data_IF_748146365708
#
_entry.id   IF_748146365708
#
_cell.length_a   1.000
_cell.length_b   1.000
_cell.length_c   1.000
_cell.angle_alpha   90.00
_cell.angle_beta   90.00
_cell.angle_gamma   90.00
#
_symmetry.space_group_name_H-M   'P 1'
#
loop_
_entity.id
_entity.type
_entity.pdbx_description
1 polymer ?
#
# COMPACT_ATOMS: atom_id res chain seq x y z
N UNK A 1 -10.18 23.90 32.86
CA UNK A 1 -9.53 25.04 32.56
C UNK A 1 -8.60 25.38 31.44
N UNK A 2 -9.15 25.49 30.28
CA UNK A 2 -8.25 25.53 28.82
C UNK A 2 -9.34 26.82 27.82
N UNK A 3 -8.74 28.18 27.81
CA UNK A 3 -9.32 29.27 27.33
C UNK A 3 -9.22 28.78 25.80
N UNK A 4 -10.44 29.72 25.45
CA UNK A 4 -10.69 29.68 23.86
C UNK A 4 -10.63 31.33 23.73
N UNK A 5 -9.93 31.95 22.61
CA UNK A 5 -10.17 33.26 22.29
C UNK A 5 -10.84 33.60 21.19
N UNK A 6 -11.80 34.93 21.52
CA UNK A 6 -12.88 35.06 20.22
C UNK A 6 -12.28 35.84 19.57
N UNK A 7 -12.50 35.42 17.98
CA UNK A 7 -12.43 35.99 17.02
C UNK A 7 -12.75 37.42 16.61
N UNK A 8 -11.66 38.49 16.43
CA UNK A 8 -12.27 39.82 15.90
C UNK A 8 -12.40 40.29 14.50
N UNK A 9 -13.87 40.02 13.91
CA UNK A 9 -13.52 40.72 12.40
C UNK A 9 -13.63 41.97 13.14
N UNK A 10 -12.66 42.89 12.32
CA UNK A 10 -12.65 44.22 12.63
C UNK A 10 -13.32 44.72 10.65
N UNK A 11 -14.21 45.75 10.70
CA UNK A 11 -14.43 46.04 9.46
C UNK A 11 -13.80 47.77 10.07
N UNK A 12 -13.14 48.01 8.79
CA UNK A 12 -12.98 49.31 8.94
C UNK A 12 -13.52 50.47 8.31
N UNK A 13 -14.18 51.03 8.90
CA UNK A 13 -14.72 52.46 8.92
C UNK A 13 -14.18 53.48 9.28
N UNK A 14 -14.02 54.75 8.51
CA UNK A 14 -13.17 55.73 9.08
C UNK A 14 -14.10 56.57 9.96
N UNK A 15 -13.74 57.39 10.44
CA UNK A 15 -14.80 58.38 11.59
C UNK A 15 -13.78 59.69 12.18
N UNK A 16 -14.12 60.81 11.62
CA UNK A 16 -13.33 62.38 12.14
C UNK A 16 -13.88 62.62 12.84
N UNK A 17 -13.07 63.05 14.31
CA UNK A 17 -12.93 63.78 15.54
C UNK A 17 -13.80 63.94 16.37
N UNK A 18 -14.58 62.87 16.99
CA UNK A 18 -15.34 62.72 18.04
C UNK A 18 -14.62 61.14 18.59
N UNK A 19 -14.66 60.87 19.76
CA UNK A 19 -13.94 60.21 20.63
C UNK A 19 -15.37 58.75 20.34
N UNK A 20 -15.26 57.70 19.39
CA UNK A 20 -16.13 56.77 19.81
C UNK A 20 -15.81 55.72 20.96
N UNK A 21 -16.67 56.04 21.79
CA UNK A 21 -16.27 55.01 22.92
C UNK A 21 -17.02 53.61 21.82
N UNK A 22 -16.68 53.06 21.91
CA UNK A 22 -16.73 51.12 20.88
C UNK A 22 -17.91 50.85 22.13
N UNK A 23 -18.96 51.02 21.88
CA UNK A 23 -19.95 50.30 22.50
C UNK A 23 -20.39 48.84 22.48
N UNK A 24 -19.96 47.99 22.93
CA UNK A 24 -20.46 46.24 22.98
C UNK A 24 -21.51 46.29 23.29
N UNK A 25 -22.19 45.82 22.26
CA UNK A 25 -23.82 45.47 22.87
C UNK A 25 -23.61 43.98 23.28
N UNK A 26 -23.84 43.90 24.46
CA UNK A 26 -23.82 42.50 25.07
C UNK A 26 -25.34 41.75 24.90
N UNK A 27 -25.83 40.82 23.86
CA UNK A 27 -26.93 40.37 23.95
C UNK A 27 -26.98 39.31 24.95
N UNK A 28 -27.61 38.83 25.99
CA UNK A 28 -27.53 38.23 26.54
C UNK A 28 -29.03 37.16 26.83
N UNK A 29 -29.04 36.06 25.57
CA UNK A 29 -30.24 35.32 26.25
C UNK A 29 -30.92 34.98 26.96
N UNK A 30 -32.18 35.69 27.53
CA UNK A 30 -32.57 34.64 28.44
C UNK A 30 -33.22 33.66 28.82
N UNK A 31 -33.61 32.83 27.80
CA UNK A 31 -34.52 31.87 27.57
C UNK A 31 -33.42 30.60 28.59
N UNK A 32 -34.30 29.85 28.87
CA UNK A 32 -33.80 28.65 29.73
C UNK A 32 -32.44 27.99 29.39
N UNK A 33 -32.08 27.44 29.87
CA UNK A 33 -30.80 26.24 28.99
C UNK A 33 -31.42 25.44 27.79
N UNK A 34 -32.21 24.44 28.53
CA UNK A 34 -32.60 23.72 27.82
C UNK A 34 -33.67 24.26 26.26
N UNK A 35 -34.45 25.94 26.52
CA UNK A 35 -34.82 26.10 25.30
C UNK A 35 -33.81 26.91 24.42
N UNK A 36 -32.88 27.45 24.36
CA UNK A 36 -31.54 27.83 23.56
C UNK A 36 -31.25 26.92 22.56
N UNK A 37 -31.82 27.40 21.14
CA UNK A 37 -31.45 26.37 20.15
C UNK A 37 -30.09 26.27 19.81
N UNK A 38 -29.66 25.18 19.72
CA UNK A 38 -28.11 24.68 19.44
C UNK A 38 -27.89 24.74 18.25
N UNK A 39 -27.29 26.07 17.62
CA UNK A 39 -26.85 26.35 16.44
C UNK A 39 -25.20 25.60 15.87
N UNK A 40 -24.74 25.10 16.91
CA UNK A 40 -23.57 24.26 16.66
C UNK A 40 -23.75 22.59 16.19
N UNK A 41 -24.89 22.62 16.75
CA UNK A 41 -25.47 21.06 15.92
C UNK A 41 -25.87 20.74 14.88
N UNK A 42 -24.79 20.31 13.56
CA UNK A 42 -25.61 20.03 12.34
C UNK A 42 -26.14 18.70 12.15
N UNK A 43 -26.01 18.05 12.96
CA UNK A 43 -26.38 16.79 12.32
C UNK A 43 -28.07 16.28 12.03
N UNK A 44 -28.58 17.03 12.48
CA UNK A 44 -30.14 17.36 12.12
C UNK A 44 -30.51 17.83 10.55
N UNK A 45 -29.22 18.67 10.05
CA UNK A 45 -29.41 19.04 8.58
C UNK A 45 -29.23 17.79 7.79
N UNK A 46 -29.84 17.93 6.69
CA UNK A 46 -29.56 17.25 5.30
C UNK A 46 -28.40 17.86 4.65
N UNK A 47 -27.78 16.80 4.42
CA UNK A 47 -26.39 17.27 4.00
C UNK A 47 -26.86 16.99 2.61
N UNK A 48 -26.79 17.87 1.66
CA UNK A 48 -26.80 17.50 0.38
C UNK A 48 -25.56 17.16 -0.28
N UNK A 49 -25.87 16.15 -1.15
CA UNK A 49 -24.82 15.35 -1.92
C UNK A 49 -24.89 15.39 -3.00
N UNK A 50 -24.01 16.18 -3.68
CA UNK A 50 -24.13 16.49 -5.16
C UNK A 50 -23.65 14.72 -5.95
N UNK A 51 -24.94 14.45 -6.77
CA UNK A 51 -24.21 13.41 -8.01
C UNK A 51 -23.61 13.87 -8.59
N UNK A 52 -22.54 12.23 -8.75
CA UNK A 52 -21.52 11.99 -9.64
C UNK A 52 -21.37 12.73 -10.55
N UNK A 53 -22.49 13.08 -11.37
CA UNK A 53 -22.40 13.21 -13.34
C UNK A 53 -22.42 14.64 -13.29
N UNK A 54 -23.09 15.07 -12.14
CA UNK A 54 -23.06 16.53 -12.18
C UNK A 54 -21.78 17.25 -11.39
N UNK A 55 -21.02 16.51 -10.29
CA UNK A 55 -19.79 17.18 -10.19
C UNK A 55 -18.70 16.76 -10.94
N UNK A 56 -18.61 16.01 -11.72
CA UNK A 56 -17.92 15.65 -13.08
C UNK A 56 -17.38 16.71 -14.16
N UNK A 57 -18.79 17.39 -14.19
CA UNK A 57 -19.55 18.52 -15.31
C UNK A 57 -19.03 19.72 -14.80
N UNK A 58 -18.81 20.33 -13.39
CA UNK A 58 -18.52 21.50 -13.09
C UNK A 58 -16.61 21.73 -12.94
N UNK A 59 -16.45 22.63 -13.80
CA UNK A 59 -14.83 23.43 -14.27
C UNK A 59 -14.04 23.88 -13.05
N UNK A 60 -14.89 24.16 -12.21
CA UNK A 60 -14.35 25.13 -11.03
C UNK A 60 -14.04 24.18 -9.75
N UNK A 61 -14.38 22.94 -9.96
CA UNK A 61 -14.32 21.68 -8.69
C UNK A 61 -12.91 21.02 -8.34
N UNK A 62 -12.97 20.56 -7.27
CA UNK A 62 -11.60 19.99 -7.16
C UNK A 62 -11.48 18.76 -7.62
N UNK A 63 -12.11 17.98 -8.16
CA UNK A 63 -11.87 17.33 -9.81
C UNK A 63 -11.42 17.68 -10.91
N UNK A 64 -12.11 18.89 -11.23
CA UNK A 64 -11.76 19.37 -12.46
C UNK A 64 -10.33 19.99 -12.63
N UNK A 65 -10.12 20.43 -11.19
CA UNK A 65 -8.29 20.74 -11.13
C UNK A 65 -7.27 19.95 -10.74
N UNK A 66 -8.07 18.22 -10.29
CA UNK A 66 -6.92 17.65 -9.98
C UNK A 66 -6.72 17.03 -11.58
N UNK A 67 -7.89 17.26 -12.40
CA UNK A 67 -7.95 16.37 -13.96
C UNK A 67 -6.74 17.51 -14.42
N UNK A 68 -6.73 19.11 -14.32
CA UNK A 68 -5.74 19.89 -15.35
C UNK A 68 -4.45 19.71 -14.47
N UNK A 69 -4.50 19.35 -13.43
CA UNK A 69 -3.26 19.28 -12.50
C UNK A 69 -2.46 17.81 -12.31
N UNK A 70 -3.00 17.20 -13.42
CA UNK A 70 -2.92 15.33 -13.81
C UNK A 70 -2.28 14.99 -12.56
N UNK A 71 -3.24 14.86 -11.63
CA UNK A 71 -2.86 14.81 -9.83
C UNK A 71 -3.99 12.80 -9.61
N UNK A 72 -2.13 12.24 -9.24
CA UNK A 72 -2.56 10.91 -9.15
C UNK A 72 -3.44 10.14 -10.11
N UNK A 73 -4.63 9.20 -11.01
CA UNK A 73 -5.50 8.55 -10.73
C UNK A 73 -5.64 9.62 -12.19
N UNK A 74 -5.31 10.82 -12.77
CA UNK A 74 -5.35 11.38 -13.63
C UNK A 74 -3.94 12.00 -14.62
N UNK A 75 -2.97 11.82 -13.62
CA UNK A 75 -1.55 11.26 -14.57
C UNK A 75 -1.40 10.42 -15.46
N UNK A 76 -1.38 10.90 -16.63
CA UNK A 76 -1.11 10.17 -18.16
C UNK A 76 0.29 9.07 -17.85
N UNK A 77 0.75 9.62 -17.23
CA UNK A 77 2.18 9.19 -16.87
C UNK A 77 2.41 8.06 -15.70
N UNK A 78 1.19 7.90 -14.72
CA UNK A 78 1.20 7.30 -13.59
C UNK A 78 1.31 5.96 -14.12
N UNK A 79 2.22 5.33 -13.47
CA UNK A 79 2.11 3.44 -13.93
C UNK A 79 1.00 2.91 -13.19
N UNK A 80 0.13 2.04 -14.40
CA UNK A 80 -0.44 1.69 -13.77
C UNK A 80 -0.42 0.99 -12.48
N UNK A 81 -1.30 1.19 -11.32
CA UNK A 81 -0.81 0.19 -10.00
C UNK A 81 -0.13 -1.07 -10.16
N UNK A 82 -0.48 -1.71 -11.25
CA UNK A 82 0.06 -3.17 -11.51
C UNK A 82 1.46 -3.14 -11.93
N UNK A 83 1.87 -1.90 -13.03
CA UNK A 83 2.97 -1.66 -13.35
C UNK A 83 3.71 -1.23 -12.31
N UNK A 84 3.38 0.02 -11.10
CA UNK A 84 4.00 -0.09 -10.23
C UNK A 84 4.45 -0.94 -9.18
N UNK A 85 3.64 -2.24 -8.87
CA UNK A 85 3.90 -3.47 -8.56
C UNK A 85 5.06 -4.33 -8.87
N UNK A 86 4.94 -4.10 -10.31
CA UNK A 86 5.79 -5.14 -11.28
C UNK A 86 7.68 -4.56 -10.91
N UNK A 87 7.07 -3.38 -11.20
CA UNK A 87 8.86 -2.61 -10.98
C UNK A 87 9.06 -3.00 -9.56
N UNK A 88 8.83 -2.26 -8.62
CA UNK A 88 8.77 -2.76 -7.07
C UNK A 88 8.87 -4.49 -7.19
N UNK A 89 8.88 -5.25 -7.15
CA UNK A 89 9.25 -6.95 -6.77
C UNK A 89 10.77 -7.09 -7.85
N UNK A 90 10.29 -6.16 -8.95
CA UNK A 90 11.85 -6.43 -10.16
C UNK A 90 12.95 -5.57 -9.24
N UNK A 91 12.71 -4.42 -8.39
CA UNK A 91 13.72 -3.92 -8.23
C UNK A 91 14.17 -4.41 -6.67
N UNK A 92 12.94 -5.10 -5.93
CA UNK A 92 13.78 -5.84 -4.67
C UNK A 92 14.41 -7.15 -5.29
N UNK A 93 14.33 -7.53 -5.94
CA UNK A 93 15.23 -9.04 -7.09
C UNK A 93 16.11 -8.25 -6.95
N UNK A 94 16.64 -7.22 -7.64
CA UNK A 94 17.56 -6.85 -8.11
C UNK A 94 18.66 -6.30 -6.42
N UNK A 95 17.93 -5.41 -6.03
CA UNK A 95 18.50 -4.78 -4.30
C UNK A 95 18.85 -6.78 -3.46
N UNK A 96 18.12 -7.11 -3.73
CA UNK A 96 18.69 -8.95 -3.04
C UNK A 96 19.83 -9.54 -3.84
N UNK A 97 19.91 -9.02 -5.00
CA UNK A 97 21.03 -9.77 -6.07
C UNK A 97 20.88 -11.63 -6.29
N UNK A 98 19.43 -11.09 -6.06
CA UNK A 98 18.10 -12.39 -6.75
C UNK A 98 19.35 -13.01 -8.31
N UNK A 99 19.60 -14.10 -8.18
CA UNK A 99 19.54 -14.63 -9.74
C UNK A 99 20.07 -16.18 -9.94
N UNK A 100 19.44 -17.24 -11.21
CA UNK A 100 19.27 -17.53 -11.23
C UNK A 100 20.87 -18.37 -10.89
N UNK A 101 20.92 -19.70 -10.39
CA UNK A 101 22.36 -20.50 -10.07
C UNK A 101 22.91 -20.21 -8.68
N UNK A 102 22.07 -19.13 -8.16
CA UNK A 102 22.35 -19.60 -6.66
C UNK A 102 21.97 -20.35 -5.88
N UNK A 103 22.80 -20.51 -4.71
CA UNK A 103 22.28 -21.09 -3.18
C UNK A 103 21.57 -19.81 -2.61
N UNK A 104 19.90 -20.39 -2.27
CA UNK A 104 19.22 -19.62 -1.32
C UNK A 104 19.00 -20.44 0.03
N UNK A 105 18.30 -19.67 0.77
CA UNK A 105 16.99 -20.22 2.10
C UNK A 105 15.67 -19.67 1.63
N UNK A 106 14.85 -20.49 1.82
CA UNK A 106 13.12 -19.96 1.99
C UNK A 106 12.71 -20.17 3.58
N UNK A 107 12.23 -18.72 3.88
CA UNK A 107 11.60 -18.73 4.67
C UNK A 107 11.61 -18.32 6.16
N UNK A 108 13.11 -18.10 6.30
CA UNK A 108 13.84 -17.48 7.43
C UNK A 108 14.62 -18.59 8.15
N UNK A 109 13.67 -19.87 7.88
CA UNK A 109 14.23 -21.22 8.57
C UNK A 109 15.27 -21.76 8.03
N UNK A 110 15.91 -22.42 8.32
CA UNK A 110 17.38 -23.03 7.62
C UNK A 110 17.15 -24.19 7.41
N UNK A 111 15.81 -25.04 7.58
CA UNK A 111 15.91 -26.17 7.00
C UNK A 111 15.61 -26.35 5.45
N UNK A 112 14.89 -25.10 4.55
CA UNK A 112 14.27 -24.94 3.51
C UNK A 112 15.48 -24.09 2.29
N UNK A 113 16.71 -25.32 2.25
CA UNK A 113 17.61 -24.78 1.20
C UNK A 113 17.84 -25.16 0.04
N UNK A 114 18.18 -24.02 -0.78
CA UNK A 114 18.19 -24.95 -2.31
C UNK A 114 19.09 -24.23 -3.20
N UNK A 115 18.60 -24.22 -4.71
CA UNK A 115 18.97 -23.31 -5.84
C UNK A 115 18.11 -22.70 -6.60
N UNK A 116 18.46 -21.49 -6.91
CA UNK A 116 17.18 -20.51 -7.87
C UNK A 116 17.59 -20.97 -9.40
N UNK A 117 16.08 -21.46 -9.26
CA UNK A 117 16.25 -22.15 -10.63
C UNK A 117 15.39 -20.85 -12.02
N UNK A 118 14.40 -19.93 -11.35
CA UNK A 118 13.73 -19.36 -11.76
C UNK A 118 13.52 -17.76 -11.40
N UNK A 119 13.41 -16.76 -12.28
CA UNK A 119 13.31 -15.77 -11.38
C UNK A 119 12.54 -14.72 -12.95
N UNK A 120 11.41 -14.54 -12.48
CA UNK A 120 9.88 -13.58 -13.47
C UNK A 120 8.57 -14.28 -13.25
N UNK A 121 8.09 -13.46 -14.00
CA UNK A 121 6.83 -13.46 -13.84
C UNK A 121 5.96 -14.85 -14.16
N UNK A 122 5.24 -15.70 -13.23
CA UNK A 122 4.13 -16.83 -13.15
C UNK A 122 2.90 -16.28 -13.74
N UNK A 123 2.51 -16.87 -14.86
CA UNK A 123 1.32 -16.30 -15.29
C UNK A 123 0.07 -17.24 -14.91
N UNK A 124 0.68 -18.40 -14.43
CA UNK A 124 -0.51 -19.58 -13.75
C UNK A 124 -0.69 -19.46 -12.56
N UNK A 125 -0.06 -18.37 -11.64
CA UNK A 125 -0.34 -18.34 -10.27
C UNK A 125 -1.64 -17.23 -10.15
N UNK A 126 -2.56 -17.12 -9.75
CA UNK A 126 -3.93 -16.93 -10.04
C UNK A 126 -3.64 -15.15 -8.85
N UNK A 127 -3.36 -13.77 -9.41
CA UNK A 127 -3.04 -12.71 -8.79
C UNK A 127 -1.12 -12.31 -8.78
N UNK A 128 -0.77 -13.38 -9.24
CA UNK A 128 0.57 -13.26 -9.38
C UNK A 128 1.34 -12.04 -9.54
N UNK A 129 1.00 -11.37 -10.06
CA UNK A 129 1.46 -9.74 -11.06
C UNK A 129 2.74 -9.50 -10.44
N UNK A 130 3.51 -9.52 -11.40
CA UNK A 130 5.47 -9.30 -10.77
C UNK A 130 6.40 -10.45 -10.39
N UNK A 131 7.54 -10.06 -10.16
CA UNK A 131 8.55 -11.21 -10.21
C UNK A 131 8.22 -12.69 -9.01
N UNK A 132 8.27 -13.21 -9.69
CA UNK A 132 8.55 -14.54 -8.47
C UNK A 132 9.90 -15.25 -8.94
N UNK A 133 10.26 -15.93 -7.89
CA UNK A 133 11.55 -17.12 -7.82
C UNK A 133 11.06 -18.29 -7.51
N UNK A 134 11.22 -19.05 -8.38
CA UNK A 134 11.20 -20.57 -8.36
C UNK A 134 12.89 -20.96 -7.92
N UNK A 135 12.74 -21.67 -6.55
CA UNK A 135 13.62 -22.02 -6.06
C UNK A 135 13.35 -23.54 -6.18
N UNK A 136 14.43 -24.55 -6.37
CA UNK A 136 14.19 -26.42 -6.46
C UNK A 136 15.80 -26.33 -5.20
N UNK A 137 14.68 -26.89 -4.13
CA UNK A 137 14.82 -27.38 -2.52
C UNK A 137 15.81 -28.39 -2.55
N UNK A 138 16.48 -28.51 -1.79
CA UNK A 138 16.99 -29.87 -1.91
C UNK A 138 16.46 -31.12 -1.24
N UNK A 139 15.85 -30.98 -0.29
CA UNK A 139 14.63 -31.43 0.48
C UNK A 139 13.48 -31.64 -0.48
N UNK A 140 12.61 -32.29 -0.38
CA UNK A 140 11.19 -32.88 -0.72
C UNK A 140 10.24 -32.23 -0.04
N UNK A 141 10.80 -31.04 0.48
CA UNK A 141 9.57 -30.36 1.32
C UNK A 141 8.73 -28.93 0.63
N UNK A 142 8.87 -29.13 -0.93
CA UNK A 142 8.17 -27.83 -2.06
C UNK A 142 6.70 -28.04 -2.16
N UNK A 143 6.76 -27.38 -2.91
CA UNK A 143 5.36 -27.58 -3.42
C UNK A 143 5.04 -28.88 -5.26
N UNK A 144 5.67 -27.63 -5.34
CA UNK A 144 5.30 -28.49 -7.21
C UNK A 144 7.15 -29.48 -7.23
N UNK A 145 7.10 -29.87 -9.15
CA UNK A 145 8.42 -30.59 -9.55
C UNK A 145 9.24 -29.98 -10.08
N UNK A 146 9.19 -28.83 -9.93
CA UNK A 146 9.38 -27.42 -11.24
C UNK A 146 8.38 -26.85 -12.20
N UNK A 147 7.14 -27.27 -11.99
CA UNK A 147 5.84 -27.36 -12.92
C UNK A 147 4.73 -26.33 -12.21
N UNK A 148 3.96 -25.64 -13.13
CA UNK A 148 3.01 -25.13 -12.65
C UNK A 148 1.76 -25.23 -13.43
N UNK A 149 0.55 -26.26 -13.45
CA UNK A 149 -0.47 -25.53 -15.01
C UNK A 149 -0.36 -26.25 -15.95
N UNK A 150 0.68 -27.03 -15.92
CA UNK A 150 1.36 -27.53 -16.92
C UNK A 150 2.46 -26.96 -17.89
N UNK A 151 2.51 -25.66 -17.55
CA UNK A 151 4.05 -24.90 -18.15
C UNK A 151 5.38 -25.38 -16.59
N UNK A 152 6.49 -26.14 -17.39
CA UNK A 152 7.52 -26.25 -16.81
C UNK A 152 8.34 -24.93 -17.07
N UNK A 153 9.19 -24.77 -15.71
CA UNK A 153 10.30 -23.79 -15.64
C UNK A 153 11.75 -24.24 -15.08
N UNK A 154 11.71 -25.78 -15.09
CA UNK A 154 13.03 -26.38 -14.46
C UNK A 154 13.23 -27.86 -14.51
N UNK A 155 14.01 -28.42 -14.38
CA UNK A 155 14.24 -29.59 -14.15
C UNK A 155 13.37 -31.01 -15.21
N UNK A 156 13.05 -31.79 -14.86
CA UNK A 156 12.37 -33.00 -15.13
C UNK A 156 11.18 -33.33 -14.19
N UNK A 157 10.21 -34.24 -14.78
CA UNK A 157 8.74 -34.79 -14.05
C UNK A 157 9.23 -35.54 -13.30
N UNK A 158 8.90 -35.32 -11.86
CA UNK A 158 9.36 -36.22 -10.57
C UNK A 158 7.65 -36.15 -9.84
N UNK A 159 7.59 -37.27 -9.34
CA UNK A 159 7.17 -37.53 -8.23
C UNK A 159 7.20 -36.73 -6.89
N UNK A 160 8.47 -36.82 -6.19
CA UNK A 160 9.33 -35.68 -5.50
C UNK A 160 9.23 -34.20 -5.47
N UNK A 161 8.62 -33.27 -4.74
CA UNK A 161 8.14 -32.12 -5.07
C UNK A 161 8.93 -31.02 -4.16
N UNK A 162 10.47 -30.94 -4.88
CA UNK A 162 11.27 -30.05 -4.82
C UNK A 162 11.41 -28.83 -5.18
N UNK A 163 10.31 -28.33 -5.89
CA UNK A 163 10.00 -27.21 -6.28
C UNK A 163 9.19 -26.57 -5.53
N UNK A 164 9.54 -24.92 -5.53
CA UNK A 164 8.70 -23.72 -4.72
C UNK A 164 9.02 -22.76 -5.77
N UNK A 165 7.73 -21.81 -5.32
CA UNK A 165 7.20 -20.85 -6.21
C UNK A 165 7.12 -19.59 -4.86
N UNK A 166 7.87 -18.54 -4.52
CA UNK A 166 7.95 -17.51 -3.21
C UNK A 166 8.50 -16.41 -4.36
N UNK A 167 7.47 -14.88 -3.20
CA UNK A 167 8.07 -13.61 -3.45
C UNK A 167 9.61 -13.83 -3.29
N UNK A 168 10.05 -12.44 -3.99
CA UNK A 168 11.56 -12.27 -3.60
C UNK A 168 11.77 -12.00 -2.23
N UNK A 169 10.82 -11.45 -1.36
CA UNK A 169 11.07 -10.92 0.28
C UNK A 169 11.40 -12.22 0.78
N UNK A 170 10.74 -13.31 0.64
CA UNK A 170 11.28 -14.67 1.22
C UNK A 170 12.31 -15.58 1.40
N UNK A 171 13.12 -14.61 -0.07
CA UNK A 171 14.39 -15.88 -0.89
C UNK A 171 15.16 -14.88 0.11
N UNK A 172 16.66 -15.23 0.52
CA UNK A 172 17.86 -15.14 0.65
C UNK A 172 18.67 -15.44 0.21
N UNK A 173 19.18 -14.90 -0.89
CA UNK A 173 20.19 -15.71 -1.25
C UNK A 173 21.88 -15.50 -0.53
N UNK A 174 22.65 -16.64 -0.45
CA UNK A 174 24.13 -16.75 0.52
C UNK A 174 24.78 -17.99 0.09
N UNK A 175 26.08 -18.01 0.92
CA UNK A 175 26.52 -19.81 0.87
C UNK A 175 25.48 -20.53 2.05
N UNK A 176 24.46 -21.09 1.03
CA UNK A 176 23.92 -21.95 1.94
C UNK A 176 23.73 -23.46 1.61
N UNK A 177 25.25 -24.04 2.02
CA UNK A 177 25.51 -25.20 1.46
C UNK A 177 24.32 -26.28 1.75
N UNK A 178 23.99 -27.66 1.33
CA UNK A 178 23.38 -28.50 1.73
C UNK A 178 23.67 -28.91 3.13
N UNK A 179 22.31 -29.06 3.32
CA UNK A 179 22.63 -29.95 4.84
C UNK A 179 22.80 -31.28 4.57
N UNK A 180 23.85 -31.96 5.37
CA UNK A 180 24.50 -33.57 5.45
C UNK A 180 23.65 -33.87 6.03
N UNK A 181 22.67 -34.45 6.03
CA UNK A 181 21.70 -35.05 7.26
C UNK A 181 22.46 -36.52 7.85
N UNK A 182 23.45 -36.82 7.21
CA UNK A 182 24.48 -37.79 7.09
C UNK A 182 25.22 -38.14 7.87
N UNK A 183 25.59 -37.29 8.93
CA UNK A 183 26.70 -37.03 9.69
C UNK A 183 26.26 -36.97 11.28
N UNK A 184 24.84 -36.46 11.47
CA UNK A 184 24.31 -36.11 12.32
C UNK A 184 23.59 -37.77 13.02
N UNK A 185 23.87 -39.00 11.96
CA UNK A 185 23.03 -39.94 12.44
C UNK A 185 23.98 -41.38 12.74
N UNK A 186 25.15 -41.25 12.42
CA UNK A 186 26.40 -42.21 12.53
C UNK A 186 26.99 -41.86 14.70
N UNK A 187 26.35 -41.16 15.39
CA UNK A 187 26.83 -40.53 16.55
C UNK A 187 25.41 -41.21 17.78
N UNK A 188 24.89 -42.63 17.31
CA UNK A 188 24.24 -43.15 18.70
C UNK A 188 24.19 -44.75 18.57
#
# INVERSE_FOLDING_TARGET
>A
MVGGTPCLGRLSGGCDGVACTDSVFKVVDTRPAGARPNFTDTSGVEKYVMPEEEYAKKTDSVLAWKKAQKLGRFDPDAPSHEQAKIAAFAQEVEQRGIKVGLRCRVGGDDSRRGEVRYVGEVKEIPGGLGAWVGVHLDEPVGKNDGSISGTRYWGEASDLKHGVFVRPERVEVGDWPPVDDLEDMEEI
#
